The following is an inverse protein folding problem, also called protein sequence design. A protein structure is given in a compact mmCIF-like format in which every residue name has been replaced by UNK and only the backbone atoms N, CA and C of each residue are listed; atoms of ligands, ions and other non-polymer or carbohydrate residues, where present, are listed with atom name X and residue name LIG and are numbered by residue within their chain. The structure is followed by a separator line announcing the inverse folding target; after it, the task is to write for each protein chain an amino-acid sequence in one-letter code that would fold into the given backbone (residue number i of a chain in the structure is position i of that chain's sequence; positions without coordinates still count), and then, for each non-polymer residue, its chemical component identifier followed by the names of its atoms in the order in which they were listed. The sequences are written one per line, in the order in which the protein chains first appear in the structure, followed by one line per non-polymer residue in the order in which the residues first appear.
data_IF_837328677535
#
_entry.id   IF_837328677535
#
_cell.length_a   1.000
_cell.length_b   1.000
_cell.length_c   1.000
_cell.angle_alpha   90.00
_cell.angle_beta   90.00
_cell.angle_gamma   90.00
#
_symmetry.space_group_name_H-M   'P 1'
#
loop_
_entity.id
_entity.type
_entity.pdbx_description
1 polymer ?
#
# COMPACT_ATOMS: atom_id res chain seq x y z
N UNK A 1 70.99 -22.87 -3.90
CA UNK A 1 70.34 -22.02 -4.65
C UNK A 1 69.07 -22.32 -5.60
N UNK A 2 69.18 -23.73 -5.83
CA UNK A 2 67.58 -24.34 -6.28
C UNK A 2 66.59 -24.33 -5.74
N UNK A 3 66.89 -24.43 -4.14
CA UNK A 3 65.90 -24.43 -2.86
C UNK A 3 65.27 -23.15 -3.00
N UNK A 4 65.75 -21.76 -3.20
CA UNK A 4 65.44 -20.84 -2.99
C UNK A 4 64.74 -20.24 -4.49
N UNK A 5 64.94 -20.95 -5.58
CA UNK A 5 64.35 -20.47 -6.51
C UNK A 5 62.67 -21.47 -6.84
N UNK A 6 62.45 -22.08 -6.54
CA UNK A 6 61.28 -23.13 -5.45
C UNK A 6 60.36 -22.34 -5.05
N UNK A 7 61.30 -21.31 -3.50
CA UNK A 7 60.62 -21.11 -2.52
C UNK A 7 59.64 -19.35 -3.69
N UNK A 8 60.88 -18.87 -4.62
CA UNK A 8 60.36 -17.75 -5.21
C UNK A 8 59.01 -18.05 -6.23
N UNK A 9 59.38 -19.35 -6.89
CA UNK A 9 58.11 -19.69 -8.10
C UNK A 9 56.89 -19.69 -6.92
N UNK A 10 56.79 -20.62 -5.92
CA UNK A 10 56.25 -21.05 -5.32
C UNK A 10 54.98 -19.25 -4.47
N UNK A 11 56.28 -18.41 -3.83
CA UNK A 11 55.72 -17.24 -3.82
C UNK A 11 54.95 -16.44 -4.36
N UNK A 12 55.11 -16.79 -5.78
CA UNK A 12 54.24 -15.82 -7.33
C UNK A 12 53.27 -16.33 -7.58
N UNK A 13 53.10 -17.72 -7.22
CA UNK A 13 51.81 -18.57 -7.75
C UNK A 13 50.95 -18.10 -6.39
N UNK A 14 51.34 -18.44 -5.08
CA UNK A 14 50.60 -17.81 -3.65
C UNK A 14 49.88 -16.39 -3.70
N UNK A 15 50.55 -15.41 -4.67
CA UNK A 15 50.75 -14.42 -4.48
C UNK A 15 49.20 -14.26 -5.75
N UNK A 16 49.47 -15.05 -7.14
CA UNK A 16 48.57 -14.82 -7.97
C UNK A 16 47.24 -15.52 -7.69
N UNK A 17 47.32 -16.44 -6.60
CA UNK A 17 46.26 -17.02 -6.61
C UNK A 17 45.09 -16.18 -5.60
N UNK A 18 45.48 -15.44 -4.96
CA UNK A 18 45.17 -14.64 -3.49
C UNK A 18 44.86 -13.42 -4.35
N UNK A 19 45.86 -12.94 -5.43
CA UNK A 19 44.88 -11.57 -6.16
C UNK A 19 43.46 -12.08 -7.10
N UNK A 20 43.22 -13.27 -7.47
CA UNK A 20 42.56 -14.23 -8.68
C UNK A 20 40.90 -14.01 -7.37
N UNK A 21 41.91 -14.48 -6.39
CA UNK A 21 40.71 -15.19 -4.83
C UNK A 21 40.20 -13.60 -4.98
N UNK A 22 40.72 -12.75 -4.73
CA UNK A 22 40.15 -11.74 -4.25
C UNK A 22 39.60 -10.94 -5.08
N UNK A 23 40.22 -10.47 -6.58
CA UNK A 23 39.18 -10.05 -7.20
C UNK A 23 37.51 -10.67 -7.86
N UNK A 24 38.08 -12.34 -6.93
CA UNK A 24 36.31 -12.74 -7.25
C UNK A 24 35.58 -12.23 -6.55
N UNK A 25 35.72 -12.04 -5.52
CA UNK A 25 35.44 -11.77 -3.67
C UNK A 25 34.88 -10.38 -4.14
N UNK A 26 35.74 -9.40 -4.59
CA UNK A 26 35.05 -8.11 -4.48
C UNK A 26 34.11 -8.30 -5.69
N UNK A 27 34.49 -8.89 -6.86
CA UNK A 27 33.30 -8.69 -7.79
C UNK A 27 32.12 -9.70 -7.08
N UNK A 28 31.78 -10.54 -6.42
CA UNK A 28 30.80 -11.14 -5.85
C UNK A 28 30.00 -10.47 -4.84
N UNK A 29 31.04 -9.30 -3.95
CA UNK A 29 30.73 -8.54 -3.43
C UNK A 29 29.99 -7.34 -3.78
N UNK A 30 29.96 -6.65 -4.65
CA UNK A 30 29.36 -5.65 -5.53
C UNK A 30 28.11 -6.32 -5.63
N UNK A 31 27.86 -7.23 -6.26
CA UNK A 31 26.75 -8.01 -7.06
C UNK A 31 26.09 -8.22 -5.91
N UNK A 32 26.02 -8.49 -4.39
CA UNK A 32 25.69 -9.02 -3.60
C UNK A 32 24.76 -7.96 -2.67
N UNK A 33 25.73 -6.40 -2.54
CA UNK A 33 25.13 -5.11 -2.32
C UNK A 33 24.38 -4.77 -3.40
N UNK A 34 24.67 -4.84 -4.61
CA UNK A 34 23.61 -4.22 -5.56
C UNK A 34 22.28 -4.95 -5.34
N UNK A 35 22.46 -5.94 -5.33
CA UNK A 35 20.63 -6.86 -4.96
C UNK A 35 20.18 -6.58 -3.49
N UNK A 36 21.17 -5.89 -2.70
CA UNK A 36 20.52 -5.58 -1.10
C UNK A 36 20.25 -4.39 -1.67
N UNK A 37 20.92 -3.36 -2.16
CA UNK A 37 20.28 -1.78 -2.00
C UNK A 37 18.99 -1.90 -3.20
N UNK A 38 19.08 -2.77 -4.55
CA UNK A 38 17.53 -3.05 -4.84
C UNK A 38 16.90 -3.00 -3.98
N UNK A 39 16.79 -4.33 -3.06
CA UNK A 39 15.85 -5.16 -2.59
C UNK A 39 14.86 -4.18 -1.45
N UNK A 40 16.34 -3.65 -0.81
CA UNK A 40 16.02 -2.37 0.04
C UNK A 40 15.42 -0.73 0.00
N UNK A 41 15.08 -0.83 -1.65
CA UNK A 41 14.72 0.29 -2.25
C UNK A 41 13.44 -0.16 -2.69
N UNK A 42 13.00 -1.47 -3.38
CA UNK A 42 11.73 -1.93 -3.13
C UNK A 42 10.76 -1.90 -2.36
N UNK A 43 11.42 -2.17 -1.14
CA UNK A 43 10.77 -2.14 0.31
C UNK A 43 10.95 -0.55 0.77
N UNK A 44 11.34 0.30 0.48
CA UNK A 44 10.32 1.49 0.53
C UNK A 44 9.68 2.30 -0.22
N UNK A 45 9.68 2.11 -1.04
CA UNK A 45 8.62 2.18 -2.59
C UNK A 45 6.96 1.32 -1.76
N UNK A 46 7.47 0.01 -1.64
CA UNK A 46 6.34 -0.62 -1.07
C UNK A 46 5.90 -0.04 -0.17
N UNK A 47 6.40 0.62 1.03
CA UNK A 47 6.12 0.83 2.33
C UNK A 47 5.69 2.18 2.10
N UNK A 48 5.87 2.59 1.03
CA UNK A 48 5.22 4.28 0.32
C UNK A 48 4.39 4.84 -0.22
N UNK A 49 3.80 2.78 -0.98
CA UNK A 49 2.77 3.12 -1.86
C UNK A 49 1.94 2.60 -0.36
N UNK A 50 1.56 1.27 0.13
CA UNK A 50 1.10 1.23 1.61
C UNK A 50 0.41 2.41 2.10
N UNK A 51 1.09 3.51 2.37
CA UNK A 51 1.01 4.60 3.14
C UNK A 51 0.17 5.35 2.47
N UNK A 52 0.51 5.58 1.15
CA UNK A 52 -0.67 5.98 0.54
C UNK A 52 -1.60 5.83 0.27
N UNK A 53 -1.91 4.89 -0.27
CA UNK A 53 -3.32 3.43 -0.15
C UNK A 53 -4.02 3.39 1.02
N UNK A 54 -3.18 3.50 2.27
CA UNK A 54 -4.15 3.82 3.30
C UNK A 54 -4.90 4.96 3.46
N UNK A 55 -4.21 6.18 3.45
CA UNK A 55 -4.49 7.04 3.23
C UNK A 55 -6.30 7.40 2.40
N UNK A 56 -5.49 7.23 1.18
CA UNK A 56 -6.72 6.79 0.05
C UNK A 56 -8.11 6.23 0.73
N UNK A 57 -7.98 4.75 1.23
CA UNK A 57 -8.44 4.04 2.22
C UNK A 57 -9.62 5.00 3.12
N UNK A 58 -8.66 5.46 3.69
CA UNK A 58 -9.14 6.19 4.87
C UNK A 58 -10.38 7.72 4.22
N UNK A 59 -10.28 8.12 3.25
CA UNK A 59 -10.60 8.80 2.66
C UNK A 59 -12.08 8.64 2.68
N UNK A 60 -11.89 7.74 1.60
CA UNK A 60 -12.79 6.83 0.98
C UNK A 60 -13.95 6.40 2.06
N UNK A 61 -13.71 5.77 2.99
CA UNK A 61 -14.47 5.57 4.41
C UNK A 61 -14.96 7.07 4.89
N UNK A 62 -14.55 7.94 5.22
CA UNK A 62 -15.04 8.88 5.40
C UNK A 62 -16.01 9.76 4.42
N UNK A 63 -16.12 9.24 3.15
CA UNK A 63 -17.04 9.81 2.49
C UNK A 63 -18.48 8.38 2.29
N UNK A 64 -18.19 7.63 2.47
CA UNK A 64 -18.34 6.15 2.65
C UNK A 64 -19.82 6.75 4.05
N UNK A 65 -18.83 6.63 4.88
CA UNK A 65 -19.88 7.14 5.96
C UNK A 65 -20.96 8.38 5.67
N UNK A 66 -20.32 9.59 5.17
CA UNK A 66 -20.75 10.80 4.94
C UNK A 66 -22.14 10.07 4.38
N UNK A 67 -22.11 9.36 3.03
CA UNK A 67 -23.30 8.77 2.58
C UNK A 67 -23.97 8.43 2.90
N UNK A 68 -23.79 7.39 3.98
CA UNK A 68 -24.53 6.48 4.49
C UNK A 68 -25.32 7.16 5.46
N UNK A 69 -24.71 8.39 6.56
CA UNK A 69 -25.67 9.16 7.26
C UNK A 69 -26.58 9.76 6.43
N UNK A 70 -26.33 10.21 5.45
CA UNK A 70 -27.46 11.17 4.05
C UNK A 70 -28.84 10.07 4.17
N UNK A 71 -28.35 8.97 3.57
CA UNK A 71 -29.46 8.11 3.28
C UNK A 71 -30.14 8.00 4.73
N UNK A 72 -29.78 7.09 5.84
CA UNK A 72 -30.71 7.24 7.33
C UNK A 72 -31.48 8.58 7.02
N UNK A 73 -30.81 9.62 7.10
CA UNK A 73 -31.92 10.88 6.96
C UNK A 73 -32.33 11.04 6.11
N UNK A 74 -32.79 10.78 5.45
CA UNK A 74 -33.68 10.99 3.87
C UNK A 74 -34.62 9.58 4.30
N UNK A 75 -34.19 8.65 4.89
CA UNK A 75 -35.09 7.42 5.25
C UNK A 75 -35.85 7.81 6.51
N UNK A 76 -35.43 8.59 7.44
CA UNK A 76 -36.13 9.04 8.12
C UNK A 76 -37.30 9.92 7.99
N UNK A 77 -36.65 10.85 6.92
CA UNK A 77 -37.66 12.06 7.13
C UNK A 77 -38.67 11.33 5.79
N UNK A 78 -38.44 10.55 4.50
CA UNK A 78 -39.55 9.96 3.87
C UNK A 78 -40.57 9.34 4.82
N UNK A 79 -40.02 8.64 5.48
CA UNK A 79 -40.98 7.89 6.39
C UNK A 79 -42.17 8.37 7.38
N UNK A 80 -41.36 9.78 7.69
CA UNK A 80 -42.36 10.72 8.66
C UNK A 80 -42.79 11.46 7.67
N UNK A 81 -42.69 11.45 6.53
CA UNK A 81 -43.74 12.30 5.67
C UNK A 81 -44.97 11.10 5.52
N UNK A 82 -44.43 9.65 5.24
CA UNK A 82 -45.51 8.67 4.64
C UNK A 82 -46.39 8.98 5.67
N UNK A 83 -46.19 8.75 7.48
CA UNK A 83 -46.74 8.67 8.33
C UNK A 83 -47.80 10.05 8.64
N UNK A 84 -47.29 11.17 7.56
CA UNK A 84 -47.88 12.39 8.06
C UNK A 84 -49.39 12.09 6.61
N UNK A 85 -48.89 11.56 5.72
CA UNK A 85 -49.29 11.22 4.92
C UNK A 85 -50.69 10.41 4.88
N UNK A 86 -50.91 9.53 5.98
CA UNK A 86 -51.23 8.18 6.55
C UNK A 86 -52.60 8.92 7.53
N UNK A 87 -51.88 10.29 8.39
CA UNK A 87 -52.59 10.65 9.18
C UNK A 87 -53.93 11.71 8.40
N UNK A 88 -53.08 12.57 7.70
CA UNK A 88 -54.20 14.00 6.30
C UNK A 88 -55.01 13.16 5.78
N UNK A 89 -55.03 11.95 5.38
CA UNK A 89 -55.92 10.73 4.82
C UNK A 89 -56.88 10.51 5.50
N UNK A 90 -56.51 10.33 7.13
CA UNK A 90 -57.62 9.85 7.67
C UNK A 90 -58.21 10.91 7.81
N UNK A 91 -58.13 12.56 8.40
CA UNK A 91 -59.06 13.46 8.35
C UNK A 91 -59.69 13.99 7.33
N UNK A 92 -58.76 13.77 5.57
CA UNK A 92 -59.82 14.00 4.25
C UNK A 92 -60.71 12.62 4.92
N UNK A 93 -61.14 11.52 5.18
CA UNK A 93 -62.24 10.69 5.33
C UNK A 93 -63.23 11.39 6.56
N UNK A 94 -62.42 11.53 7.79
CA UNK A 94 -63.44 12.37 8.56
C UNK A 94 -64.26 14.07 8.05
N UNK A 95 -63.33 14.61 7.33
CA UNK A 95 -63.89 15.53 6.40
C UNK A 95 -64.97 15.42 5.61
N UNK A 96 -64.77 14.16 4.67
CA UNK A 96 -65.71 13.84 4.04
C UNK A 96 -67.23 13.42 4.44
N UNK A 97 -66.94 13.19 5.68
CA UNK A 97 -67.85 12.52 6.43
C UNK A 97 -68.82 13.90 7.17
N UNK A 98 -68.47 14.81 7.31
CA UNK A 98 -68.75 16.23 8.15
C UNK A 98 -69.21 16.53 6.74
N UNK A 99 -69.05 16.97 5.60
CA UNK A 99 -69.67 17.53 4.19
C UNK A 99 -71.12 17.03 3.76
N UNK A 100 -71.21 15.63 4.33
CA UNK A 100 -72.36 14.52 3.71
C UNK A 100 -73.35 14.69 4.82
N UNK A 101 -73.02 15.02 6.40
CA UNK A 101 -74.01 14.97 7.06
C UNK A 101 -74.61 16.04 7.34
N UNK A 102 -73.51 16.98 7.20
CA UNK A 102 -73.91 18.71 7.42
C UNK A 102 -74.84 19.19 6.95
N UNK A 103 -76.17 20.02 7.79
CA UNK A 103 -77.31 20.34 7.11
C UNK A 103 -77.01 21.78 6.90
N UNK A 104 -75.59 22.98 7.69
CA UNK A 104 -75.49 23.85 7.66
C UNK A 104 -74.76 24.08 6.40
N UNK A 105 -74.82 24.99 5.65
CA UNK A 105 -74.47 25.56 4.21
C UNK A 105 -72.84 26.11 4.47
N UNK A 106 -73.01 26.81 5.33
CA UNK A 106 -71.56 27.75 5.88
C UNK A 106 -70.34 26.54 6.38
N UNK A 107 -71.00 25.49 7.69
CA UNK A 107 -69.98 24.30 8.12
C UNK A 107 -69.89 23.46 6.69
N UNK A 108 -70.48 23.56 5.57
CA UNK A 108 -69.90 22.73 4.69
C UNK A 108 -69.07 23.53 3.70
N UNK A 109 -69.18 24.47 3.29
CA UNK A 109 -68.42 25.12 2.60
C UNK A 109 -67.34 25.25 3.50
N UNK A 110 -66.74 25.32 4.55
CA UNK A 110 -65.58 25.19 5.34
C UNK A 110 -65.20 23.95 5.11
N UNK A 111 -65.78 23.02 5.74
CA UNK A 111 -65.36 21.65 5.34
C UNK A 111 -65.12 21.39 3.83
N UNK A 112 -65.19 21.72 3.05
CA UNK A 112 -64.87 21.51 1.60
C UNK A 112 -63.84 22.53 1.30
N UNK A 113 -63.20 23.86 1.71
CA UNK A 113 -62.14 24.00 1.67
C UNK A 113 -60.97 23.13 2.63
N UNK A 114 -61.31 22.92 3.44
CA UNK A 114 -60.20 21.68 4.29
C UNK A 114 -60.06 20.47 3.69
N UNK A 115 -60.94 20.61 3.11
CA UNK A 115 -60.63 18.87 2.47
C UNK A 115 -59.73 19.12 1.37
N UNK A 116 -59.83 20.44 0.88
CA UNK A 116 -58.80 21.02 -1.04
C UNK A 116 -57.46 21.17 -0.30
N UNK A 117 -57.82 21.42 1.04
CA UNK A 117 -56.07 21.84 1.50
C UNK A 117 -55.45 20.82 1.57
N UNK A 118 -56.51 20.05 2.58
CA UNK A 118 -55.69 18.69 3.06
C UNK A 118 -55.31 17.33 1.78
N UNK A 119 -56.08 17.52 0.30
CA UNK A 119 -55.63 17.08 -0.86
C UNK A 119 -54.76 17.95 -1.30
N UNK A 120 -54.55 19.48 -1.18
CA UNK A 120 -53.53 19.67 -1.94
C UNK A 120 -52.15 19.62 -0.86
N UNK A 121 -52.01 19.25 0.07
CA UNK A 121 -50.99 18.94 0.88
C UNK A 121 -50.43 17.39 0.72
N UNK A 122 -51.27 16.59 1.15
CA UNK A 122 -50.95 15.05 0.49
C UNK A 122 -50.19 15.23 -0.98
N UNK A 123 -50.42 15.73 -1.91
CA UNK A 123 -50.27 15.59 -3.06
C UNK A 123 -48.29 16.43 -2.81
N UNK A 124 -48.42 17.48 -2.21
CA UNK A 124 -47.14 18.02 -1.82
C UNK A 124 -46.02 17.18 -1.78
N UNK A 125 -46.68 16.37 -0.14
CA UNK A 125 -45.78 15.12 0.54
C UNK A 125 -45.05 14.17 -0.40
N UNK A 126 -46.25 13.65 -1.45
CA UNK A 126 -46.35 13.06 -2.27
C UNK A 126 -44.85 13.28 -3.39
N UNK A 127 -45.08 14.46 -3.72
CA UNK A 127 -44.07 15.15 -4.90
C UNK A 127 -42.56 15.07 -4.09
N UNK A 128 -42.60 15.19 -2.63
CA UNK A 128 -41.37 15.36 -1.83
C UNK A 128 -40.52 14.17 -1.41
N UNK A 129 -41.62 13.14 -1.28
CA UNK A 129 -41.41 11.44 -1.18
C UNK A 129 -40.56 11.02 -2.44
N UNK A 130 -41.33 11.90 -3.75
CA UNK A 130 -40.45 10.89 -4.86
C UNK A 130 -39.34 11.51 -4.86
N UNK A 131 -38.85 12.98 -4.63
CA UNK A 131 -38.08 13.74 -4.91
C UNK A 131 -36.92 12.79 -4.19
N UNK A 132 -37.33 12.70 -2.93
CA UNK A 132 -36.12 11.76 -1.90
C UNK A 132 -35.58 10.78 -2.08
N UNK A 133 -36.70 9.58 -2.28
CA UNK A 133 -36.68 8.74 -3.34
C UNK A 133 -35.35 8.75 -4.31
N UNK A 134 -35.86 9.35 -4.78
CA UNK A 134 -34.86 9.49 -6.26
C UNK A 134 -33.16 9.87 -5.66
N UNK A 135 -33.10 10.88 -4.82
CA UNK A 135 -32.10 11.21 -4.02
C UNK A 135 -31.33 10.30 -3.84
N UNK A 136 -31.98 9.18 -2.62
CA UNK A 136 -31.98 8.20 -2.07
C UNK A 136 -30.89 6.93 -2.94
N UNK A 137 -31.87 6.55 -3.87
CA UNK A 137 -31.12 6.03 -4.95
C UNK A 137 -29.91 6.36 -5.62
N UNK A 138 -29.30 7.65 -5.79
CA UNK A 138 -28.38 7.94 -6.27
C UNK A 138 -27.26 7.87 -5.51
N UNK A 139 -27.42 8.33 -4.30
CA UNK A 139 -26.38 7.92 -2.61
C UNK A 139 -26.21 6.40 -2.92
N UNK A 140 -26.92 5.94 -3.45
CA UNK A 140 -26.84 4.51 -2.87
C UNK A 140 -25.88 3.84 -3.75
N UNK A 141 -25.92 4.55 -5.36
CA UNK A 141 -25.29 3.96 -5.85
C UNK A 141 -24.18 4.63 -6.05
N UNK A 142 -23.66 6.04 -5.63
CA UNK A 142 -22.39 5.91 -5.14
C UNK A 142 -22.07 5.48 -3.62
N UNK A 143 -22.78 5.26 -2.85
CA UNK A 143 -22.21 3.97 -1.98
C UNK A 143 -21.39 2.89 -2.70
N UNK A 144 -22.29 2.32 -3.59
CA UNK A 144 -21.82 1.14 -4.19
C UNK A 144 -20.52 1.37 -4.97
N UNK A 145 -20.67 2.48 -5.54
CA UNK A 145 -18.99 2.54 -6.25
C UNK A 145 -17.78 2.96 -5.81
N UNK A 146 -18.37 3.93 -4.46
CA UNK A 146 -17.12 3.67 -3.42
C UNK A 146 -16.86 2.55 -2.52
N UNK A 147 -17.51 2.08 -2.42
CA UNK A 147 -17.46 0.43 -1.68
C UNK A 147 -16.64 -0.44 -2.91
N UNK A 148 -16.65 0.06 -4.28
CA UNK A 148 -15.95 -0.76 -5.16
C UNK A 148 -14.45 -0.86 -4.88
N UNK A 149 -14.29 1.11 -5.02
CA UNK A 149 -12.67 1.73 -4.85
C UNK A 149 -12.11 1.09 -3.96
N UNK A 150 -12.47 1.38 -2.62
CA UNK A 150 -12.36 0.78 -1.44
C UNK A 150 -11.54 -0.50 -1.28
N UNK A 151 -12.39 -1.56 -1.87
CA UNK A 151 -12.26 -2.88 -2.16
C UNK A 151 -11.06 -3.28 -2.79
N UNK A 152 -10.66 -2.71 -4.44
CA UNK A 152 -10.02 -2.58 -5.33
C UNK A 152 -8.43 -2.03 -4.88
N UNK A 153 -8.69 -1.18 -3.60
CA UNK A 153 -7.13 -0.06 -3.18
C UNK A 153 -6.92 -1.49 -1.75
N UNK A 154 -8.03 -2.10 -1.12
CA UNK A 154 -7.56 -2.72 0.05
C UNK A 154 -6.71 -4.29 -0.72
N UNK A 155 -7.27 -4.64 -1.94
CA UNK A 155 -6.86 -5.74 -2.43
C UNK A 155 -5.07 -5.27 -3.02
N UNK A 156 -4.80 -4.39 -3.63
CA UNK A 156 -3.74 -3.84 -3.72
C UNK A 156 -3.13 -3.69 -2.31
N UNK A 157 -3.39 -3.21 -1.59
CA UNK A 157 -2.65 -3.08 -0.26
C UNK A 157 -2.09 -4.89 0.41
N UNK A 158 -3.20 -5.32 0.03
CA UNK A 158 -2.59 -6.96 0.37
C UNK A 158 -1.64 -7.86 -0.58
N UNK A 159 -1.65 -7.56 -1.47
CA UNK A 159 -1.16 -7.60 -3.08
C UNK A 159 0.76 -7.25 -2.75
N UNK A 160 0.96 -5.70 -2.38
CA UNK A 160 1.86 -5.65 -1.70
C UNK A 160 2.43 -5.64 -0.29
N UNK A 161 1.53 -5.99 0.56
CA UNK A 161 2.20 -6.67 1.67
C UNK A 161 2.62 -8.23 1.60
N UNK A 162 1.81 -8.71 0.71
CA UNK A 162 2.47 -9.95 0.39
C UNK A 162 4.03 -10.34 -0.16
N UNK A 163 4.42 -9.23 -0.82
CA UNK A 163 5.44 -9.38 -1.54
C UNK A 163 6.97 -8.66 -0.81
N UNK A 164 6.44 -8.08 0.67
CA UNK A 164 7.42 -7.73 1.55
C UNK A 164 8.11 -8.68 1.75
N UNK A 165 7.84 -10.05 2.52
CA UNK A 165 8.45 -10.76 3.13
C UNK A 165 10.07 -11.14 2.06
N UNK A 166 9.41 -11.54 1.00
CA UNK A 166 10.27 -12.02 -0.15
C UNK A 166 11.57 -10.96 -0.27
N UNK A 167 11.07 -9.66 -0.30
CA UNK A 167 12.11 -8.80 -0.24
C UNK A 167 12.76 -8.96 0.73
N UNK A 168 12.65 -9.01 2.14
CA UNK A 168 13.37 -8.66 3.31
C UNK A 168 13.86 -9.93 3.14
N UNK A 169 13.77 -11.60 3.15
CA UNK A 169 14.86 -12.23 3.07
C UNK A 169 15.71 -12.17 2.20
N UNK A 170 15.28 -11.69 1.01
CA UNK A 170 16.83 -11.72 0.06
C UNK A 170 17.81 -9.77 0.65
N UNK A 171 17.25 -9.32 1.12
CA UNK A 171 17.77 -8.41 1.83
C UNK A 171 18.77 -8.95 2.97
N UNK A 172 18.17 -9.23 3.91
CA UNK A 172 18.90 -10.37 4.71
C UNK A 172 19.87 -11.22 4.41
N UNK A 173 19.47 -12.24 3.12
CA UNK A 173 20.65 -13.41 2.81
C UNK A 173 21.63 -12.45 1.98
N UNK A 174 21.23 -11.81 1.31
CA UNK A 174 22.56 -10.61 0.60
C UNK A 174 23.45 -9.69 1.86
N UNK A 175 22.73 -9.25 2.88
CA UNK A 175 23.59 -8.88 4.14
C UNK A 175 24.60 -9.86 4.42
N UNK A 176 24.13 -11.03 4.97
CA UNK A 176 24.92 -12.05 5.65
C UNK A 176 25.94 -12.50 4.88
N UNK A 177 25.75 -12.27 2.99
CA UNK A 177 26.88 -13.02 1.90
C UNK A 177 27.43 -11.41 2.00
N UNK A 178 27.58 -10.56 1.85
CA UNK A 178 28.13 -9.57 1.81
C UNK A 178 29.14 -9.32 3.27
N UNK A 179 28.60 -9.90 4.71
CA UNK A 179 29.62 -9.91 5.65
C UNK A 179 31.08 -11.02 5.08
N UNK A 180 30.65 -12.32 4.66
CA UNK A 180 30.99 -13.36 4.44
C UNK A 180 32.25 -12.93 3.18
N UNK A 181 31.43 -12.27 2.26
CA UNK A 181 32.78 -11.83 1.56
C UNK A 181 33.70 -10.80 1.91
N UNK A 182 33.16 -9.54 2.74
CA UNK A 182 34.16 -8.98 3.37
C UNK A 182 35.64 -9.75 3.92
N UNK A 183 34.74 -10.70 5.00
CA UNK A 183 35.86 -11.55 6.01
C UNK A 183 37.08 -12.30 4.69
N UNK A 184 36.14 -12.40 3.64
CA UNK A 184 36.99 -13.64 2.78
C UNK A 184 38.17 -12.49 1.98
N UNK A 185 37.80 -10.96 1.85
CA UNK A 185 38.38 -10.41 1.32
C UNK A 185 39.79 -9.53 2.14
N UNK A 186 39.18 -9.70 3.33
CA UNK A 186 40.34 -9.09 3.94
C UNK A 186 41.53 -10.12 4.28
N UNK A 187 40.79 -11.89 4.28
CA UNK A 187 41.37 -12.77 4.37
C UNK A 187 42.69 -12.68 3.12
N UNK A 188 42.14 -12.53 2.03
CA UNK A 188 43.07 -12.92 0.56
C UNK A 188 43.60 -11.71 0.86
N UNK A 189 43.97 -10.36 1.00
CA UNK A 189 44.30 -9.13 1.22
C UNK A 189 45.75 -9.54 1.98
N UNK A 190 45.24 -10.11 3.02
CA UNK A 190 46.53 -10.36 4.10
C UNK A 190 47.38 -11.31 3.55
N UNK A 191 47.11 -12.57 2.44
CA UNK A 191 47.78 -13.47 2.16
C UNK A 191 48.49 -13.05 0.98
N UNK A 192 47.81 -11.98 -0.13
CA UNK A 192 48.53 -11.19 -0.83
C UNK A 192 49.67 -10.47 -0.45
N UNK A 193 49.37 -9.76 0.30
CA UNK A 193 50.71 -8.76 1.01
C UNK A 193 51.35 -9.23 2.25
N UNK A 194 51.40 -10.60 2.52
CA UNK A 194 52.51 -11.25 3.38
C UNK A 194 53.16 -12.15 1.93
N UNK A 195 52.52 -12.73 1.17
CA UNK A 195 53.04 -13.34 -0.15
C UNK A 195 53.71 -12.39 -0.81
N UNK A 196 53.54 -10.99 -0.94
CA UNK A 196 54.44 -9.77 -1.74
C UNK A 196 55.77 -10.01 -0.68
N UNK A 197 55.56 -9.23 0.44
CA UNK A 197 56.70 -9.35 1.41
C UNK A 197 57.83 -10.44 1.31
N UNK A 198 57.26 -11.70 1.90
CA UNK A 198 58.40 -12.74 1.38
C UNK A 198 58.79 -13.05 0.03
N UNK A 199 58.09 -12.58 -0.94
CA UNK A 199 58.24 -12.82 -2.32
C UNK A 199 59.93 -11.17 -2.58
N UNK A 200 59.59 -10.45 -1.88
CA UNK A 200 60.39 -9.40 -2.48
C UNK A 200 61.86 -9.38 -1.49
N UNK A 201 61.80 -10.22 -0.53
CA UNK A 201 62.88 -10.72 0.55
C UNK A 201 63.73 -11.66 -0.30
N UNK A 202 62.73 -12.80 -0.56
CA UNK A 202 63.56 -14.37 -1.55
C UNK A 202 64.44 -13.54 -2.88
N UNK A 203 63.58 -12.87 -3.41
CA UNK A 203 63.81 -11.78 -4.76
C UNK A 203 65.23 -11.61 -4.54
N UNK A 204 65.42 -10.38 -3.46
CA UNK A 204 66.42 -9.73 -3.23
C UNK A 204 67.57 -10.56 -3.38
N UNK A 205 67.55 -11.69 -1.94
CA UNK A 205 68.29 -12.47 -2.11
C UNK A 205 68.77 -13.84 -2.71
N UNK A 206 68.21 -14.33 -3.94
CA UNK A 206 68.57 -14.56 -4.51
C UNK A 206 69.81 -14.03 -5.66
N UNK A 207 69.11 -12.40 -6.02
CA UNK A 207 70.04 -11.66 -6.86
C UNK A 207 70.91 -11.17 -6.14
N UNK A 208 71.71 -11.52 -4.79
CA UNK A 208 72.74 -10.98 -3.73
C UNK A 208 73.72 -12.26 -4.21
N UNK A 209 72.80 -13.60 -4.00
CA UNK A 209 73.67 -14.85 -4.38
C UNK A 209 74.24 -15.06 -5.41
N UNK A 210 73.58 -14.77 -6.73
CA UNK A 210 74.05 -15.00 -8.25
C UNK A 210 75.10 -14.08 -8.20
N UNK A 211 74.88 -12.58 -7.83
CA UNK A 211 76.13 -11.90 -8.20
C UNK A 211 77.39 -12.36 -7.42
N UNK A 212 76.98 -12.71 -6.24
CA UNK A 212 78.34 -13.01 -5.69
C UNK A 212 78.91 -14.84 -6.61
N UNK A 213 78.43 -15.41 -7.58
CA UNK A 213 78.57 -16.26 -8.14
C UNK A 213 79.22 -15.81 -9.10
N UNK A 214 78.77 -14.66 -9.63
CA UNK A 214 79.54 -14.38 -11.02
C UNK A 214 81.01 -13.80 -10.88
N UNK A 215 81.18 -13.34 -9.45
CA UNK A 215 82.47 -12.99 -8.77
C UNK A 215 83.55 -13.76 -8.22
#
# INVERSE_FOLDING_TARGET
MASLEKVVIQLRQKKQEATKLRKRAENQLKEVRSAERRSTSGLNTIDKKIESEREDVSDVSGVLNQKNSQLESIERLVKSAEDRITREKEEVEQTQQEIEFSDNPEEKQRAETRLQSLNGHIQELISEIKIRQKTAKKITNDVSEFSDIKSKISTKIQKQTKSKPSLRDTVSTSHKAAEKFVKELEKQLKIETTSKRLLDKASTKLKELLLKKLE
#
